data_IF_227781653377
#
_entry.id   IF_227781653377
#
_cell.length_a   1.000
_cell.length_b   1.000
_cell.length_c   1.000
_cell.angle_alpha   90.00
_cell.angle_beta   90.00
_cell.angle_gamma   90.00
#
_symmetry.space_group_name_H-M   'P 1'
#
loop_
_entity.id
_entity.type
_entity.pdbx_description
1 polymer ?
#
# COMPACT_ATOMS: atom_id res chain seq x y z
N UNK A 1 -30.53 45.27 -48.73
CA UNK A 1 -31.00 44.17 -47.26
C UNK A 1 -30.97 43.22 -47.65
N UNK A 2 -29.99 42.30 -47.89
CA UNK A 2 -30.06 40.90 -48.26
C UNK A 2 -29.43 40.42 -47.52
N UNK A 3 -29.61 38.70 -46.78
CA UNK A 3 -28.89 38.60 -45.30
C UNK A 3 -27.82 37.89 -46.47
N UNK A 4 -26.48 37.61 -45.73
CA UNK A 4 -25.36 36.88 -45.88
C UNK A 4 -25.77 35.60 -44.93
N UNK A 5 -26.18 34.00 -45.58
CA UNK A 5 -26.13 33.44 -44.33
C UNK A 5 -24.67 32.52 -44.53
N UNK A 6 -24.25 32.50 -42.66
CA UNK A 6 -22.38 32.04 -42.82
C UNK A 6 -23.13 30.64 -42.36
N UNK A 7 -22.20 29.61 -43.57
CA UNK A 7 -22.27 27.95 -43.39
C UNK A 7 -21.32 27.80 -42.52
N UNK A 8 -21.69 26.99 -41.53
CA UNK A 8 -20.75 26.31 -40.57
C UNK A 8 -20.08 24.91 -40.83
N UNK A 9 -18.69 25.08 -41.30
CA UNK A 9 -17.72 23.82 -41.50
C UNK A 9 -17.56 22.81 -40.36
N UNK A 10 -18.35 21.25 -40.68
CA UNK A 10 -18.50 20.63 -39.87
C UNK A 10 -17.19 19.72 -40.01
N UNK A 11 -16.55 19.62 -39.05
CA UNK A 11 -14.77 18.83 -38.90
C UNK A 11 -15.45 17.47 -38.74
N UNK A 12 -15.01 16.97 -39.37
CA UNK A 12 -15.04 15.14 -38.86
C UNK A 12 -13.82 14.57 -38.65
N UNK A 13 -13.86 14.02 -37.40
CA UNK A 13 -12.97 13.39 -36.89
C UNK A 13 -13.22 12.37 -36.19
N UNK A 14 -13.32 11.14 -37.86
CA UNK A 14 -13.01 9.39 -37.03
C UNK A 14 -11.88 9.02 -36.80
N UNK A 15 -11.86 8.40 -35.93
CA UNK A 15 -10.86 7.44 -35.62
C UNK A 15 -10.29 6.14 -36.01
N UNK A 16 -9.72 6.21 -36.76
CA UNK A 16 -9.14 4.49 -37.12
C UNK A 16 -8.45 4.30 -36.23
N UNK A 17 -8.55 2.67 -35.60
CA UNK A 17 -8.05 2.21 -35.06
C UNK A 17 -7.18 1.15 -35.73
N UNK A 18 -5.95 1.71 -36.16
CA UNK A 18 -5.05 0.47 -36.52
C UNK A 18 -4.14 -0.18 -35.60
N UNK A 19 -4.30 -1.18 -35.34
CA UNK A 19 -4.09 -2.61 -34.75
C UNK A 19 -1.89 -2.31 -34.84
N UNK A 20 -1.38 -2.16 -33.77
CA UNK A 20 0.03 -1.98 -33.13
C UNK A 20 0.45 -3.23 -32.41
N UNK A 21 1.26 -4.03 -32.58
CA UNK A 21 1.27 -5.40 -31.89
C UNK A 21 2.69 -4.46 -31.36
N UNK A 22 2.76 -4.36 -30.03
CA UNK A 22 4.10 -3.80 -29.34
C UNK A 22 4.23 -4.64 -28.32
N UNK A 23 5.39 -5.15 -28.12
CA UNK A 23 6.92 -5.86 -27.44
C UNK A 23 6.46 -5.57 -26.02
N UNK A 24 6.34 -6.30 -24.85
CA UNK A 24 6.39 -5.71 -23.72
C UNK A 24 7.97 -5.96 -23.14
N UNK A 25 7.98 -4.52 -22.75
CA UNK A 25 9.21 -4.32 -21.68
C UNK A 25 9.32 -4.73 -20.36
N UNK A 26 9.67 -5.20 -19.36
CA UNK A 26 9.02 -5.26 -18.26
C UNK A 26 9.60 -4.13 -17.28
N UNK A 27 9.08 -2.90 -16.55
CA UNK A 27 9.50 -2.33 -15.89
C UNK A 27 8.83 -2.43 -14.77
N UNK A 28 9.68 -2.47 -13.50
CA UNK A 28 9.27 -3.23 -12.34
C UNK A 28 8.62 -2.25 -11.69
N UNK A 29 6.92 -3.25 -11.16
CA UNK A 29 5.67 -2.90 -10.61
C UNK A 29 5.69 -2.37 -9.15
N UNK A 30 5.10 -1.44 -8.50
CA UNK A 30 4.27 -1.68 -7.45
C UNK A 30 3.59 -2.86 -7.29
N UNK A 31 3.06 -3.30 -6.26
CA UNK A 31 2.70 -4.71 -5.61
C UNK A 31 1.37 -4.78 -6.56
N UNK A 32 1.31 -6.55 -7.58
CA UNK A 32 0.54 -6.35 -8.86
C UNK A 32 -1.43 -6.42 -8.20
N UNK A 33 -1.18 -6.01 -6.90
CA UNK A 33 -3.24 -6.33 -6.75
C UNK A 33 -3.47 -5.11 -6.88
N UNK A 34 -4.27 -4.46 -8.80
CA UNK A 34 -4.80 -3.60 -8.90
C UNK A 34 -6.30 -3.77 -8.78
N UNK A 35 -7.25 -2.99 -8.55
CA UNK A 35 -9.05 -3.68 -8.63
C UNK A 35 -9.19 -3.78 -9.93
N UNK A 36 -9.59 -4.81 -10.55
CA UNK A 36 -9.89 -5.18 -11.62
C UNK A 36 -10.67 -4.09 -12.29
N UNK A 37 -10.42 -3.43 -13.12
CA UNK A 37 -11.01 -2.36 -14.10
C UNK A 37 -11.44 -1.11 -13.81
N UNK A 38 -10.46 -0.95 -13.04
CA UNK A 38 -10.62 0.56 -12.16
C UNK A 38 -9.41 1.65 -12.18
N UNK A 39 -9.72 2.41 -13.00
CA UNK A 39 -8.68 4.04 -13.09
C UNK A 39 -8.56 4.91 -12.02
N UNK A 40 -7.53 5.55 -11.51
CA UNK A 40 -8.02 7.02 -11.12
C UNK A 40 -7.85 8.06 -12.03
N UNK A 41 -8.03 8.95 -12.39
CA UNK A 41 -7.83 10.23 -13.60
C UNK A 41 -8.04 11.49 -13.46
N UNK A 42 -6.79 12.08 -12.91
CA UNK A 42 -6.37 13.60 -12.61
C UNK A 42 -6.84 14.34 -13.68
N UNK A 43 -7.86 14.94 -14.16
CA UNK A 43 -7.57 15.99 -15.36
C UNK A 43 -6.82 17.46 -15.36
N UNK A 44 -6.28 17.95 -16.33
CA UNK A 44 -5.61 19.04 -15.93
C UNK A 44 -6.22 19.91 -15.51
N UNK A 45 -5.84 20.88 -14.65
CA UNK A 45 -6.88 22.09 -14.54
C UNK A 45 -7.23 23.27 -15.51
N UNK A 46 -8.71 23.51 -15.42
CA UNK A 46 -9.35 24.05 -16.28
C UNK A 46 -9.94 23.33 -17.43
N UNK A 47 -9.81 22.20 -17.03
CA UNK A 47 -10.48 20.89 -18.20
C UNK A 47 -12.16 21.08 -17.71
N UNK A 48 -13.06 21.52 -18.77
CA UNK A 48 -14.05 21.72 -18.12
C UNK A 48 -14.82 20.34 -18.00
N UNK A 49 -15.99 19.99 -16.65
CA UNK A 49 -16.34 18.85 -16.28
C UNK A 49 -16.79 18.31 -16.92
N UNK A 50 -17.53 19.22 -18.27
CA UNK A 50 -18.68 18.30 -19.40
C UNK A 50 -17.53 17.91 -20.41
N UNK A 51 -17.07 18.74 -20.89
CA UNK A 51 -15.92 18.23 -21.60
C UNK A 51 -15.31 16.56 -21.12
N UNK A 52 -14.99 16.43 -20.35
CA UNK A 52 -14.24 15.19 -19.50
C UNK A 52 -15.34 14.56 -19.11
N UNK A 53 -16.78 14.54 -19.21
CA UNK A 53 -17.85 13.34 -19.05
C UNK A 53 -18.64 13.46 -20.18
N UNK A 54 -18.37 13.99 -21.31
CA UNK A 54 -18.41 13.98 -23.06
C UNK A 54 -17.29 12.96 -23.37
N UNK A 55 -16.26 13.03 -23.16
CA UNK A 55 -15.05 12.50 -23.40
C UNK A 55 -14.91 10.50 -22.92
N UNK A 56 -15.47 10.73 -21.64
CA UNK A 56 -15.62 9.60 -21.11
C UNK A 56 -16.76 8.63 -21.80
N UNK A 57 -18.25 8.93 -21.66
CA UNK A 57 -18.80 8.69 -22.64
C UNK A 57 -18.62 8.45 -24.09
N UNK A 58 -17.98 9.05 -24.55
CA UNK A 58 -17.80 8.44 -26.28
C UNK A 58 -16.41 7.04 -25.53
N UNK A 59 -15.90 7.15 -24.47
CA UNK A 59 -14.98 5.97 -24.48
C UNK A 59 -15.58 4.57 -24.18
N UNK A 60 -17.08 4.90 -23.44
CA UNK A 60 -17.26 3.43 -22.76
C UNK A 60 -16.89 3.50 -21.71
N UNK A 61 -16.51 4.56 -20.85
CA UNK A 61 -15.89 4.88 -19.58
C UNK A 61 -17.16 5.37 -18.54
N UNK A 62 -17.43 4.36 -17.30
CA UNK A 62 -17.86 4.59 -16.16
C UNK A 62 -17.62 5.37 -15.42
N UNK A 63 -17.82 6.83 -15.05
CA UNK A 63 -17.55 7.28 -14.02
C UNK A 63 -18.41 6.96 -12.38
N UNK A 64 -17.47 6.24 -11.64
CA UNK A 64 -18.05 5.83 -10.57
C UNK A 64 -17.71 6.55 -8.98
N UNK A 65 -16.66 7.19 -9.36
CA UNK A 65 -16.97 8.28 -8.24
C UNK A 65 -16.29 9.52 -8.52
N UNK A 66 -15.69 10.39 -7.22
CA UNK A 66 -14.70 11.53 -7.32
C UNK A 66 -14.47 12.00 -5.79
N UNK A 67 -12.82 12.12 -5.72
CA UNK A 67 -12.34 12.96 -4.84
C UNK A 67 -11.94 14.08 -5.13
N UNK A 68 -13.00 14.92 -4.46
CA UNK A 68 -13.37 15.84 -5.18
C UNK A 68 -11.66 17.31 -4.52
N UNK A 69 -11.02 16.95 -3.60
CA UNK A 69 -10.48 17.86 -2.91
C UNK A 69 -9.01 18.12 -3.86
N UNK A 70 -9.00 16.83 -4.76
CA UNK A 70 -7.84 17.06 -5.27
C UNK A 70 -8.16 16.20 -7.00
N UNK A 71 -9.27 16.57 -7.39
CA UNK A 71 -10.23 16.70 -8.63
C UNK A 71 -10.00 15.51 -9.40
N UNK A 72 -9.67 14.24 -8.64
CA UNK A 72 -9.50 13.12 -9.18
C UNK A 72 -10.63 12.14 -9.50
N UNK A 73 -11.06 11.34 -10.61
CA UNK A 73 -12.19 11.17 -11.29
C UNK A 73 -11.66 9.82 -11.17
N UNK A 74 -12.67 8.55 -9.90
CA UNK A 74 -12.46 6.89 -10.14
C UNK A 74 -13.69 7.00 -11.49
N UNK A 75 -12.74 5.83 -12.12
CA UNK A 75 -13.73 5.52 -13.06
C UNK A 75 -13.56 3.71 -13.61
N UNK A 76 -14.38 3.64 -13.96
CA UNK A 76 -14.87 1.93 -14.40
C UNK A 76 -14.82 1.82 -16.39
N UNK A 77 -13.63 0.66 -16.56
CA UNK A 77 -13.92 0.09 -17.53
C UNK A 77 -13.76 -1.11 -18.05
N UNK A 78 -13.88 -1.83 -19.15
CA UNK A 78 -13.86 -3.22 -19.41
C UNK A 78 -12.62 -3.73 -18.94
N UNK A 79 -12.21 -4.86 -17.99
CA UNK A 79 -10.48 -5.14 -17.33
C UNK A 79 -9.79 -5.43 -18.83
N UNK A 80 -10.24 -6.54 -19.71
CA UNK A 80 -9.60 -6.46 -21.23
C UNK A 80 -9.08 -5.12 -21.86
N UNK A 81 -9.97 -3.83 -21.24
CA UNK A 81 -9.63 -2.55 -22.21
C UNK A 81 -8.94 -1.65 -21.07
N UNK A 82 -8.39 -2.31 -19.56
CA UNK A 82 -7.53 -1.34 -18.70
C UNK A 82 -6.40 -0.99 -19.07
N UNK A 83 -5.68 -1.94 -19.04
CA UNK A 83 -4.54 -1.04 -19.50
C UNK A 83 -4.23 -0.05 -20.84
N UNK A 84 -4.78 -0.42 -22.04
CA UNK A 84 -5.29 -0.19 -23.39
C UNK A 84 -5.88 1.83 -22.93
N UNK A 85 -6.74 1.86 -22.03
CA UNK A 85 -7.56 2.81 -21.67
C UNK A 85 -6.30 4.12 -20.79
N UNK A 86 -6.07 3.33 -19.69
CA UNK A 86 -4.67 3.58 -19.12
C UNK A 86 -4.05 4.44 -20.20
N UNK A 87 -3.38 3.98 -20.86
CA UNK A 87 -2.04 4.41 -22.02
C UNK A 87 -2.50 5.65 -23.00
N UNK A 88 -3.91 5.14 -23.28
CA UNK A 88 -4.52 6.02 -24.29
C UNK A 88 -4.81 8.22 -23.33
N UNK A 89 -5.43 7.55 -22.08
CA UNK A 89 -5.77 8.68 -20.53
C UNK A 89 -4.42 8.97 -20.93
N UNK A 90 -3.54 8.36 -20.31
CA UNK A 90 -1.84 8.65 -19.63
C UNK A 90 -1.33 10.09 -21.04
N UNK A 91 -1.52 9.92 -22.35
CA UNK A 91 -1.02 10.51 -23.68
C UNK A 91 -2.26 11.59 -24.01
N UNK A 92 -3.19 11.54 -22.82
CA UNK A 92 -4.64 12.93 -23.56
C UNK A 92 -4.08 14.08 -23.10
N UNK A 93 -3.61 15.36 -24.15
CA UNK A 93 -3.70 16.25 -23.27
C UNK A 93 -4.22 17.02 -22.43
N UNK A 94 -5.26 16.74 -22.39
CA UNK A 94 -6.56 17.30 -21.09
C UNK A 94 -6.01 16.34 -19.90
N UNK A 95 -5.46 15.38 -19.73
CA UNK A 95 -5.48 14.27 -18.50
C UNK A 95 -4.35 14.41 -18.04
N UNK A 96 -4.09 15.13 -16.54
CA UNK A 96 -2.85 15.58 -15.88
C UNK A 96 -1.97 13.68 -15.75
N UNK A 97 -2.84 13.00 -15.51
CA UNK A 97 -2.39 11.47 -14.89
C UNK A 97 -3.48 10.63 -15.03
N UNK A 98 -3.06 9.48 -15.56
CA UNK A 98 -4.09 7.80 -15.30
C UNK A 98 -3.13 6.83 -14.59
N UNK A 99 -4.01 6.21 -13.68
CA UNK A 99 -3.42 5.51 -13.05
C UNK A 99 -4.15 4.30 -12.91
N UNK A 100 -3.82 2.92 -12.10
CA UNK A 100 -4.44 1.76 -11.80
C UNK A 100 -4.92 2.19 -10.09
N UNK A 101 -6.20 1.43 -10.28
CA UNK A 101 -6.45 1.89 -8.42
C UNK A 101 -6.01 0.35 -7.89
N UNK A 102 -5.09 0.89 -7.27
CA UNK A 102 -4.33 -0.05 -6.50
C UNK A 102 -4.97 -0.65 -5.15
N UNK A 103 -5.17 -2.00 -5.09
CA UNK A 103 -5.47 -2.34 -3.42
C UNK A 103 -4.83 -2.10 -2.16
N UNK A 104 -5.56 -1.53 -1.66
CA UNK A 104 -4.84 -0.86 -0.25
C UNK A 104 -4.75 -2.12 0.57
N UNK A 105 -3.46 -2.59 1.39
CA UNK A 105 -3.70 -3.69 2.35
C UNK A 105 -3.62 -2.98 3.60
N UNK A 106 -3.66 -3.70 4.35
CA UNK A 106 -4.35 -3.55 5.97
C UNK A 106 -3.14 -3.17 6.65
N UNK A 107 -3.16 -1.85 7.32
CA UNK A 107 -1.95 -1.65 8.12
C UNK A 107 -2.35 -2.77 9.03
N UNK A 108 -0.93 -3.27 9.30
CA UNK A 108 -1.41 -4.91 10.45
C UNK A 108 -0.43 -3.13 11.96
N UNK A 109 -2.20 -3.31 12.55
CA UNK A 109 -1.94 -2.88 13.73
C UNK A 109 -2.15 -3.57 14.87
N UNK A 110 -1.29 -3.88 15.74
CA UNK A 110 -1.01 -5.08 16.83
C UNK A 110 -2.78 -4.61 18.20
N UNK A 111 -3.19 -5.98 18.24
CA UNK A 111 -4.34 -6.23 19.08
C UNK A 111 -3.46 -5.81 20.34
N UNK A 112 -2.46 -5.99 20.60
CA UNK A 112 -1.89 -6.11 22.63
C UNK A 112 -2.01 -5.01 23.18
N UNK A 113 -2.28 -5.21 24.83
CA UNK A 113 -2.88 -4.79 25.02
C UNK A 113 -2.18 -3.07 25.58
N UNK A 114 -0.89 -3.25 25.39
CA UNK A 114 0.04 -1.85 25.24
C UNK A 114 0.00 -1.30 24.51
N UNK A 115 -0.15 -2.12 23.25
CA UNK A 115 0.25 -1.29 21.88
C UNK A 115 -0.20 0.07 22.14
N UNK A 116 -1.36 0.57 21.81
CA UNK A 116 -2.00 1.85 21.50
C UNK A 116 -1.83 3.07 22.67
N UNK A 117 -1.28 2.56 23.55
CA UNK A 117 -1.33 3.22 24.94
C UNK A 117 0.27 3.48 25.75
N UNK A 118 1.42 3.25 24.96
CA UNK A 118 2.50 3.01 25.78
C UNK A 118 3.54 2.86 24.41
N UNK A 119 3.57 1.83 23.81
CA UNK A 119 4.46 1.81 22.17
C UNK A 119 4.22 3.11 21.20
N UNK A 120 4.41 4.31 22.10
CA UNK A 120 5.02 5.07 21.14
C UNK A 120 5.87 5.02 19.86
N UNK A 121 6.68 4.35 20.01
CA UNK A 121 7.93 4.08 19.37
C UNK A 121 7.60 3.25 17.92
N UNK A 122 7.19 2.49 17.76
CA UNK A 122 6.38 1.38 16.51
C UNK A 122 6.14 2.74 15.76
N UNK A 123 5.13 3.48 15.47
CA UNK A 123 4.80 4.82 14.68
C UNK A 123 5.97 5.23 14.37
N UNK A 124 7.02 5.90 14.67
CA UNK A 124 8.30 6.57 15.24
C UNK A 124 9.29 5.81 14.18
N UNK A 125 9.33 4.84 14.40
CA UNK A 125 10.17 3.62 13.22
C UNK A 125 9.83 3.08 12.30
N UNK A 126 8.42 3.68 12.21
CA UNK A 126 7.54 3.12 11.05
C UNK A 126 7.69 0.83 10.97
N UNK A 127 6.99 0.98 12.38
CA UNK A 127 7.14 -0.20 12.35
C UNK A 127 5.62 -1.06 11.76
N UNK A 128 4.69 -0.17 11.72
CA UNK A 128 3.62 -1.03 10.95
C UNK A 128 3.80 -1.18 9.41
N UNK A 129 4.50 -0.14 9.04
CA UNK A 129 4.59 -0.38 7.51
C UNK A 129 5.72 -1.44 7.34
N UNK A 130 6.64 -1.56 8.51
CA UNK A 130 7.94 -3.15 8.03
C UNK A 130 6.72 -4.35 8.16
N UNK A 131 5.75 -4.26 9.23
CA UNK A 131 5.11 -5.32 9.84
C UNK A 131 3.95 -5.40 8.49
N UNK A 132 3.82 -4.93 7.69
CA UNK A 132 3.02 -4.59 6.33
C UNK A 132 3.23 -6.07 5.09
N UNK A 133 5.10 -5.73 5.32
CA UNK A 133 6.03 -6.45 4.57
C UNK A 133 6.76 -7.73 5.20
N UNK A 134 7.03 -8.05 6.27
CA UNK A 134 7.18 -8.94 7.32
C UNK A 134 7.31 -8.80 8.79
N UNK A 135 6.56 -9.58 9.45
CA UNK A 135 6.71 -9.54 10.74
C UNK A 135 8.01 -10.67 11.55
N UNK A 136 9.18 -10.34 10.83
CA UNK A 136 10.28 -11.57 10.66
C UNK A 136 10.03 -13.34 10.56
N UNK A 137 10.94 -13.84 10.75
CA UNK A 137 10.68 -15.33 10.25
C UNK A 137 11.74 -16.25 11.08
N UNK A 138 10.64 -17.48 11.30
CA UNK A 138 11.79 -18.57 12.77
C UNK A 138 12.51 -19.55 11.73
N UNK A 139 13.26 -18.32 11.11
CA UNK A 139 14.84 -18.65 10.48
C UNK A 139 15.97 -17.45 10.97
N UNK A 140 15.41 -16.45 11.03
CA UNK A 140 16.21 -15.31 11.77
C UNK A 140 16.69 -15.53 13.20
N UNK A 141 17.36 -15.97 14.12
CA UNK A 141 17.74 -15.76 15.19
C UNK A 141 18.03 -14.80 15.85
N UNK A 142 17.62 -13.73 17.18
CA UNK A 142 18.25 -12.73 17.65
C UNK A 142 19.14 -13.35 19.20
N UNK A 143 20.16 -12.91 19.42
CA UNK A 143 20.84 -12.91 20.19
C UNK A 143 20.41 -11.85 21.22
N UNK A 144 20.29 -11.83 22.02
CA UNK A 144 20.06 -10.82 23.89
C UNK A 144 21.56 -11.25 25.09
N UNK A 145 22.15 -10.71 25.08
CA UNK A 145 23.45 -10.51 25.80
C UNK A 145 23.29 -9.12 26.84
N UNK A 146 22.29 -10.14 27.76
CA UNK A 146 21.98 -9.19 28.93
C UNK A 146 22.13 -9.87 29.96
N UNK A 147 21.24 -9.58 31.48
CA UNK A 147 20.88 -10.20 32.23
C UNK A 147 20.35 -11.69 32.29
N UNK A 148 19.67 -12.01 31.49
CA UNK A 148 19.06 -13.10 31.32
C UNK A 148 17.67 -12.89 30.31
N UNK A 149 16.77 -13.64 30.24
CA UNK A 149 15.03 -13.45 30.01
C UNK A 149 14.15 -14.43 30.75
N UNK A 150 13.29 -13.93 31.19
CA UNK A 150 11.77 -14.83 32.49
C UNK A 150 11.46 -15.42 31.59
N UNK A 151 12.15 -16.99 31.73
CA UNK A 151 11.21 -18.26 30.79
C UNK A 151 9.79 -18.15 31.03
N UNK A 152 9.45 -17.62 31.69
CA UNK A 152 7.66 -18.09 32.32
C UNK A 152 7.34 -16.95 31.44
N UNK A 153 7.29 -15.97 30.88
CA UNK A 153 6.89 -14.70 30.60
C UNK A 153 6.18 -15.01 29.11
N UNK A 154 4.80 -14.64 29.54
CA UNK A 154 3.77 -15.38 28.79
C UNK A 154 3.67 -14.92 27.48
N UNK A 155 4.42 -13.37 26.96
CA UNK A 155 4.91 -13.01 25.64
C UNK A 155 6.19 -13.17 25.08
N UNK A 156 6.89 -14.39 25.74
CA UNK A 156 8.14 -14.67 25.42
C UNK A 156 8.46 -15.82 25.05
N UNK A 157 7.89 -16.65 26.10
CA UNK A 157 8.39 -18.28 26.32
C UNK A 157 8.34 -19.24 25.19
N UNK A 158 7.20 -18.41 24.37
CA UNK A 158 7.07 -18.98 22.89
C UNK A 158 7.87 -18.93 21.66
N UNK A 159 8.75 -18.05 22.11
CA UNK A 159 9.75 -17.58 20.73
C UNK A 159 11.44 -17.87 21.58
N UNK A 160 11.80 -18.19 22.95
CA UNK A 160 12.76 -18.68 23.36
C UNK A 160 13.61 -19.88 23.15
N UNK A 161 14.52 -19.80 22.49
CA UNK A 161 15.63 -20.96 22.10
C UNK A 161 16.15 -21.12 23.16
N UNK A 162 17.30 -21.96 23.62
CA UNK A 162 17.61 -22.75 24.23
C UNK A 162 19.40 -21.51 24.00
N UNK A 163 19.58 -20.51 25.14
CA UNK A 163 20.81 -19.94 25.60
C UNK A 163 21.73 -20.44 26.48
N UNK A 164 22.60 -19.46 26.69
CA UNK A 164 24.22 -20.13 27.32
C UNK A 164 24.16 -18.63 28.70
N UNK A 165 24.98 -19.12 29.84
CA UNK A 165 24.79 -18.10 30.91
C UNK A 165 26.65 -18.25 31.05
N UNK A 166 26.56 -17.12 30.40
CA UNK A 166 28.61 -16.95 30.72
C UNK A 166 28.74 -16.75 32.09
N UNK A 167 28.25 -15.85 33.16
CA UNK A 167 28.45 -16.04 34.16
C UNK A 167 29.21 -16.90 35.74
N UNK A 168 27.74 -17.93 34.93
CA UNK A 168 28.36 -19.21 36.03
C UNK A 168 28.52 -20.51 34.96
N UNK A 169 28.80 -20.27 33.60
CA UNK A 169 28.91 -21.14 32.62
C UNK A 169 27.66 -22.62 32.86
N UNK A 170 26.48 -22.24 32.79
CA UNK A 170 24.99 -22.79 32.50
C UNK A 170 24.46 -22.79 31.49
N UNK A 171 23.28 -23.33 31.70
CA UNK A 171 22.78 -23.19 30.36
C UNK A 171 21.31 -22.40 30.84
N UNK A 172 21.09 -22.08 32.47
CA UNK A 172 20.51 -21.35 32.61
C UNK A 172 20.49 -19.80 32.89
N UNK A 173 19.29 -19.33 31.82
CA UNK A 173 19.88 -17.84 31.56
C UNK A 173 18.43 -17.18 32.09
N UNK A 174 18.07 -17.63 33.09
CA UNK A 174 16.70 -16.81 33.62
C UNK A 174 16.86 -15.75 34.08
N UNK A 175 16.47 -14.56 33.78
CA UNK A 175 16.87 -13.02 34.01
C UNK A 175 16.33 -12.63 35.73
N UNK A 176 17.57 -12.54 36.44
CA UNK A 176 18.07 -11.87 37.72
C UNK A 176 17.88 -10.51 37.76
N UNK A 177 17.79 -9.72 36.52
CA UNK A 177 17.54 -7.86 37.12
C UNK A 177 16.09 -7.55 36.13
N UNK A 178 15.40 -8.16 35.55
CA UNK A 178 14.27 -7.69 34.63
C UNK A 178 14.80 -7.34 32.94
N UNK A 179 15.87 -6.71 33.29
CA UNK A 179 16.47 -5.34 31.85
C UNK A 179 16.46 -6.34 30.80
N UNK A 180 17.39 -7.67 31.01
CA UNK A 180 17.34 -8.38 29.38
C UNK A 180 15.74 -8.96 29.39
N UNK A 181 15.08 -9.40 30.15
CA UNK A 181 13.79 -9.39 29.60
C UNK A 181 12.82 -8.37 28.90
N UNK A 182 12.71 -7.30 29.53
CA UNK A 182 12.02 -6.06 28.78
C UNK A 182 12.72 -5.74 27.18
N UNK A 183 14.17 -6.15 27.01
CA UNK A 183 15.51 -5.89 25.85
C UNK A 183 14.62 -7.01 24.93
N UNK A 184 14.19 -8.27 25.55
CA UNK A 184 14.02 -9.44 24.62
C UNK A 184 12.48 -9.13 24.58
N UNK A 185 11.24 -8.36 25.15
CA UNK A 185 9.88 -7.80 24.93
C UNK A 185 10.06 -6.90 23.70
N UNK A 186 10.96 -5.78 23.30
CA UNK A 186 11.26 -4.76 22.87
C UNK A 186 11.38 -5.25 21.43
N UNK A 187 12.32 -5.80 21.48
CA UNK A 187 12.69 -6.63 19.68
C UNK A 187 11.80 -8.07 19.73
N UNK A 188 11.35 -8.85 20.18
CA UNK A 188 10.26 -10.27 19.84
C UNK A 188 9.27 -10.53 20.82
N UNK A 189 8.63 -9.45 21.18
CA UNK A 189 7.17 -9.60 22.16
C UNK A 189 6.45 -10.50 21.12
N UNK A 190 5.72 -11.47 21.40
CA UNK A 190 4.22 -11.92 20.86
C UNK A 190 3.62 -11.10 20.40
N UNK A 191 3.36 -10.22 18.98
CA UNK A 191 2.35 -9.44 18.87
C UNK A 191 0.75 -10.06 18.62
N UNK A 192 -0.17 -9.48 18.30
CA UNK A 192 -1.38 -9.73 18.06
C UNK A 192 -1.90 -10.81 19.27
N UNK A 193 -1.41 -10.57 20.77
CA UNK A 193 -2.00 -11.83 21.59
C UNK A 193 -2.96 -11.24 22.17
N UNK A 194 -3.44 -10.35 22.34
CA UNK A 194 -4.33 -9.46 23.18
C UNK A 194 -4.01 -9.07 24.55
N UNK A 195 -2.45 -9.63 24.99
CA UNK A 195 -1.89 -9.11 25.88
C UNK A 195 -0.81 -8.18 25.55
N UNK A 196 -0.07 -7.60 27.32
CA UNK A 196 1.46 -7.30 26.82
C UNK A 196 1.37 -6.16 25.89
N UNK A 197 2.96 -6.41 24.96
CA UNK A 197 3.26 -5.21 23.99
C UNK A 197 3.43 -6.38 22.77
N UNK A 198 4.14 -5.48 21.71
CA UNK A 198 4.58 -5.87 19.94
C UNK A 198 5.50 -5.44 20.08
N UNK A 199 6.48 -6.75 19.98
CA UNK A 199 7.47 -6.67 19.62
C UNK A 199 8.12 -6.23 18.02
N UNK A 200 9.35 -5.82 17.71
CA UNK A 200 9.59 -5.01 16.60
C UNK A 200 9.53 -6.47 15.33
N UNK A 201 10.17 -7.74 16.01
CA UNK A 201 10.26 -8.91 14.67
C UNK A 201 10.07 -9.85 15.87
#
# INVERSE_FOLDING_TARGET
>A
MGKVEKVAFRYFTGFFVAGVLSIATSGAGFGSDRMAGELLVKPKAGVAKKALEKMFAENHVSIVGEIPRIEVKHIKVPEKALDLVKSALSHNPDIEYAEFNYLAEEVVIPNDTYYASAQWHHPKISSPAGWDITTGSNGVTIAIIDSGVDPSHPDLSAKLLPGYNFLNNTTNTADVRGHGTAVAGCAAALSNNAIGVAGVA
#
